data_IF_310366336631
#
_entry.id   IF_310366336631
#
_cell.length_a   1.000
_cell.length_b   1.000
_cell.length_c   1.000
_cell.angle_alpha   90.00
_cell.angle_beta   90.00
_cell.angle_gamma   90.00
#
_symmetry.space_group_name_H-M   'P 1'
#
loop_
_entity.id
_entity.type
_entity.pdbx_description
1 polymer ?
#
# COMPACT_ATOMS: atom_id res chain seq x y z
N UNK A 1 1.91 -0.50 -16.19
CA UNK A 1 1.18 0.17 -17.18
C UNK A 1 1.00 1.50 -17.53
N UNK A 2 0.65 1.98 -16.78
CA UNK A 2 -0.46 2.92 -16.60
C UNK A 2 0.89 4.11 -17.11
N UNK A 3 2.07 3.95 -15.62
CA UNK A 3 2.85 5.15 -15.91
C UNK A 3 4.02 4.90 -16.64
N UNK A 4 4.17 3.93 -17.88
CA UNK A 4 4.65 4.16 -18.96
C UNK A 4 4.07 4.49 -20.02
N UNK A 5 2.53 4.87 -19.78
CA UNK A 5 1.54 5.76 -21.04
C UNK A 5 1.57 6.68 -20.87
N UNK A 6 1.87 7.42 -19.87
CA UNK A 6 1.99 8.51 -19.31
C UNK A 6 3.39 9.31 -19.72
N UNK A 7 4.39 8.39 -19.88
CA UNK A 7 5.57 8.47 -20.25
C UNK A 7 5.80 8.95 -21.62
N UNK A 8 5.12 8.15 -22.03
CA UNK A 8 4.93 7.82 -23.98
C UNK A 8 4.09 8.83 -24.37
N UNK A 9 2.71 9.48 -24.01
CA UNK A 9 2.32 10.28 -23.63
C UNK A 9 2.99 11.86 -24.29
N UNK A 10 3.91 11.99 -22.91
CA UNK A 10 4.81 12.80 -23.00
C UNK A 10 5.94 13.14 -24.09
N UNK A 11 6.42 11.83 -24.38
CA UNK A 11 6.77 11.83 -25.57
C UNK A 11 6.54 11.93 -26.99
N UNK A 12 5.54 11.41 -26.86
CA UNK A 12 4.77 11.27 -28.66
C UNK A 12 4.04 12.97 -28.46
N UNK A 13 4.11 13.33 -27.78
CA UNK A 13 2.75 14.84 -28.13
C UNK A 13 1.24 14.05 -27.88
N UNK A 14 0.26 13.18 -27.75
CA UNK A 14 -0.80 12.86 -28.55
C UNK A 14 -1.66 13.27 -27.68
N UNK A 15 -2.92 13.21 -27.98
CA UNK A 15 -3.92 13.86 -27.83
C UNK A 15 -4.91 12.30 -26.69
N UNK A 16 -4.22 11.57 -26.55
CA UNK A 16 -5.49 10.06 -26.39
C UNK A 16 -5.70 10.37 -24.71
N UNK A 17 -6.57 9.87 -24.80
CA UNK A 17 -7.37 9.89 -23.42
C UNK A 17 -6.77 8.76 -22.24
N UNK A 18 -5.84 8.90 -21.80
CA UNK A 18 -5.26 8.04 -20.97
C UNK A 18 -6.70 7.06 -20.05
N UNK A 19 -7.35 7.50 -19.39
CA UNK A 19 -8.53 6.94 -18.37
C UNK A 19 -9.20 6.13 -19.20
N UNK A 20 -9.71 6.58 -20.66
CA UNK A 20 -10.64 5.93 -21.37
C UNK A 20 -10.17 4.63 -21.61
N UNK A 21 -8.85 5.17 -22.04
CA UNK A 21 -7.55 3.80 -22.22
C UNK A 21 -7.92 2.57 -21.45
N UNK A 22 -7.58 2.81 -20.59
CA UNK A 22 -7.63 2.41 -19.21
C UNK A 22 -8.43 1.62 -18.58
N UNK A 23 -9.97 2.35 -18.69
CA UNK A 23 -11.03 1.87 -18.44
C UNK A 23 -11.56 0.48 -19.49
N UNK A 24 -11.23 1.02 -21.25
CA UNK A 24 -11.62 -0.13 -21.70
C UNK A 24 -10.85 -1.28 -22.09
N UNK A 25 -9.16 -1.35 -20.90
CA UNK A 25 -8.58 -2.19 -21.29
C UNK A 25 -9.37 -3.33 -20.58
N UNK A 26 -10.22 -3.13 -19.40
CA UNK A 26 -10.92 -3.74 -18.64
C UNK A 26 -11.85 -4.32 -18.91
N UNK A 27 -12.90 -3.60 -19.50
CA UNK A 27 -14.72 -3.71 -19.87
C UNK A 27 -14.55 -4.24 -21.28
N UNK A 28 -14.16 -3.70 -22.25
CA UNK A 28 -14.05 -3.98 -23.71
C UNK A 28 -12.41 -4.11 -24.58
N UNK A 29 -11.70 -5.49 -24.01
CA UNK A 29 -10.38 -5.12 -24.25
C UNK A 29 -10.47 -5.70 -26.39
N UNK A 30 -11.33 -5.94 -26.74
CA UNK A 30 -11.21 -6.15 -28.42
C UNK A 30 -11.80 -4.67 -29.12
N UNK A 31 -11.93 -3.94 -28.65
CA UNK A 31 -12.54 -2.99 -29.59
C UNK A 31 -11.76 -2.11 -29.93
N UNK A 32 -11.58 -1.69 -31.17
CA UNK A 32 -11.08 -0.62 -32.24
C UNK A 32 -10.38 0.60 -30.79
N UNK A 33 -9.70 1.25 -30.58
CA UNK A 33 -9.61 2.25 -29.87
C UNK A 33 -9.45 3.43 -31.12
N UNK A 34 -9.83 3.50 -32.54
CA UNK A 34 -9.64 4.46 -33.28
C UNK A 34 -8.42 5.62 -33.17
N UNK A 35 -8.64 6.65 -32.93
CA UNK A 35 -7.63 8.06 -32.42
C UNK A 35 -7.32 7.62 -31.17
N UNK A 36 -7.41 6.73 -30.49
CA UNK A 36 -6.72 6.89 -28.98
C UNK A 36 -5.45 5.38 -29.21
N UNK A 37 -5.38 5.39 -30.40
CA UNK A 37 -3.84 4.39 -30.19
C UNK A 37 -2.53 4.98 -30.28
N UNK A 38 -2.23 4.34 -29.47
CA UNK A 38 -0.53 5.43 -28.96
C UNK A 38 0.44 5.04 -29.59
N UNK A 39 0.36 3.56 -29.72
CA UNK A 39 1.32 2.79 -30.31
C UNK A 39 0.64 1.55 -31.19
N UNK A 40 1.68 1.08 -31.92
CA UNK A 40 1.54 0.35 -33.16
C UNK A 40 1.27 -1.19 -32.02
N UNK A 41 0.48 -2.25 -32.04
CA UNK A 41 0.63 -3.18 -31.18
C UNK A 41 0.01 -3.08 -30.12
N UNK A 42 -0.71 -1.96 -29.56
CA UNK A 42 -1.31 -1.61 -28.08
C UNK A 42 -2.40 -2.74 -28.01
N UNK A 43 -3.00 -3.30 -28.53
CA UNK A 43 -4.15 -4.35 -28.30
C UNK A 43 -3.57 -5.84 -28.10
N UNK A 44 -2.70 -6.36 -28.56
CA UNK A 44 -1.64 -7.50 -28.57
C UNK A 44 -1.00 -7.41 -27.16
N UNK A 45 -0.45 -6.37 -26.51
CA UNK A 45 0.11 -5.79 -25.41
C UNK A 45 -1.16 -5.85 -24.02
N UNK A 46 -2.33 -5.04 -24.65
CA UNK A 46 -3.44 -5.37 -23.35
C UNK A 46 -4.01 -6.62 -23.01
N UNK A 47 -4.07 -7.06 -24.44
CA UNK A 47 -5.20 -8.36 -23.87
C UNK A 47 -3.40 -9.69 -23.27
N UNK A 48 -2.20 -9.42 -23.73
CA UNK A 48 -1.39 -10.44 -22.82
C UNK A 48 -1.04 -10.10 -21.55
N UNK A 49 -0.99 -8.75 -21.02
CA UNK A 49 -1.23 -8.02 -19.98
C UNK A 49 -2.40 -8.53 -19.04
N UNK A 50 -3.44 -8.59 -19.45
CA UNK A 50 -4.94 -8.90 -18.67
C UNK A 50 -4.94 -9.84 -18.54
N UNK A 51 -4.36 -11.08 -19.69
CA UNK A 51 -4.09 -12.63 -19.21
C UNK A 51 -3.57 -12.96 -17.95
N UNK A 52 -2.00 -12.34 -18.28
CA UNK A 52 -0.70 -12.30 -17.01
C UNK A 52 -1.77 -12.00 -15.81
N UNK A 53 -2.46 -11.01 -15.49
CA UNK A 53 -3.20 -10.43 -14.48
C UNK A 53 -4.37 -11.13 -13.82
N UNK A 54 -5.03 -11.77 -14.94
CA UNK A 54 -5.90 -12.78 -14.42
C UNK A 54 -5.08 -14.03 -13.99
N UNK A 55 -4.13 -14.77 -14.72
CA UNK A 55 -3.49 -15.83 -14.25
C UNK A 55 -2.83 -15.63 -12.99
N UNK A 56 -1.99 -14.28 -12.47
CA UNK A 56 -1.65 -13.88 -11.30
C UNK A 56 -2.30 -14.07 -10.25
N UNK A 57 -3.39 -14.18 -10.05
CA UNK A 57 -4.51 -14.20 -9.13
C UNK A 57 -4.14 -15.86 -8.10
N UNK A 58 -4.70 -16.59 -9.14
CA UNK A 58 -4.73 -17.98 -8.96
C UNK A 58 -3.29 -18.46 -8.77
N UNK A 59 -2.15 -17.94 -9.24
CA UNK A 59 -0.55 -18.30 -8.80
C UNK A 59 -0.67 -17.85 -7.35
N UNK A 60 -0.93 -16.19 -7.13
CA UNK A 60 -0.49 -16.33 -5.81
C UNK A 60 -1.35 -16.79 -4.55
N UNK A 61 -2.86 -17.51 -5.12
CA UNK A 61 -3.36 -18.37 -3.62
C UNK A 61 -3.01 -19.87 -3.84
N UNK A 62 -2.51 -20.46 -4.77
CA UNK A 62 -2.47 -21.65 -4.56
C UNK A 62 -1.23 -22.00 -4.11
N UNK A 63 0.07 -21.76 -4.47
CA UNK A 63 1.36 -22.06 -3.92
C UNK A 63 1.67 -22.58 -2.80
N UNK A 64 0.87 -21.73 -1.94
CA UNK A 64 1.41 -21.54 -0.74
C UNK A 64 0.56 -22.57 0.24
N UNK A 65 -0.61 -23.10 0.35
CA UNK A 65 -1.49 -24.11 1.10
C UNK A 65 -0.81 -25.24 -0.10
N UNK A 66 -0.77 -25.07 -1.15
CA UNK A 66 -0.22 -26.83 -1.38
C UNK A 66 1.18 -26.96 -0.93
N UNK A 67 2.10 -26.03 -1.33
CA UNK A 67 3.25 -26.65 -0.30
C UNK A 67 3.24 -26.91 0.72
N UNK A 68 2.41 -26.36 1.65
CA UNK A 68 2.04 -26.31 3.00
C UNK A 68 1.85 -27.79 3.47
N UNK A 69 0.60 -27.83 2.59
CA UNK A 69 0.20 -29.39 2.38
C UNK A 69 0.91 -30.64 2.24
N UNK A 70 1.52 -30.47 0.99
CA UNK A 70 2.79 -31.09 0.70
C UNK A 70 4.02 -31.10 1.70
N UNK A 71 4.26 -30.21 2.47
CA UNK A 71 5.18 -30.37 3.78
C UNK A 71 4.77 -30.94 4.64
N UNK A 72 3.41 -31.09 5.06
CA UNK A 72 3.07 -31.51 6.25
C UNK A 72 2.85 -33.16 6.12
N UNK A 73 1.93 -33.48 5.02
CA UNK A 73 2.43 -35.21 4.05
C UNK A 73 3.77 -35.78 4.38
N UNK A 74 4.90 -35.28 3.85
CA UNK A 74 6.08 -35.77 3.65
C UNK A 74 6.54 -35.80 5.50
N UNK A 75 6.04 -34.69 6.20
CA UNK A 75 6.33 -34.65 7.54
C UNK A 75 5.35 -35.97 8.43
N UNK A 76 4.37 -35.95 8.17
CA UNK A 76 3.57 -37.38 8.53
C UNK A 76 4.34 -38.85 8.06
N UNK A 77 4.73 -38.89 6.53
CA UNK A 77 5.50 -39.74 6.41
C UNK A 77 6.65 -39.97 7.19
N UNK A 78 7.38 -39.31 7.88
CA UNK A 78 8.71 -39.71 8.47
C UNK A 78 8.33 -39.86 10.03
N UNK A 79 7.44 -39.65 10.66
CA UNK A 79 7.19 -40.28 11.85
C UNK A 79 6.50 -41.82 12.36
N UNK A 80 6.87 -42.41 10.79
CA UNK A 80 6.16 -44.03 10.88
C UNK A 80 7.91 -44.59 10.72
N UNK A 81 8.27 -44.26 11.99
CA UNK A 81 9.68 -45.33 12.51
C UNK A 81 8.98 -45.70 13.67
N UNK A 82 8.77 -47.24 13.29
CA UNK A 82 8.09 -48.03 14.32
C UNK A 82 9.58 -47.99 15.14
N UNK A 83 9.65 -47.95 16.15
CA UNK A 83 10.51 -48.54 17.10
C UNK A 83 11.00 -49.59 17.28
N UNK A 84 11.66 -50.35 16.61
CA UNK A 84 12.47 -51.95 16.90
C UNK A 84 12.24 -52.14 17.64
N UNK A 85 11.23 -53.03 18.32
CA UNK A 85 11.63 -54.04 19.53
C UNK A 85 12.30 -54.54 19.59
N UNK A 86 13.24 -54.15 20.08
CA UNK A 86 14.64 -55.34 20.86
C UNK A 86 13.93 -55.95 22.37
N UNK A 87 13.96 -57.12 22.43
CA UNK A 87 13.39 -57.75 23.29
C UNK A 87 14.57 -57.40 24.63
N UNK A 88 13.16 -57.45 25.81
CA UNK A 88 13.70 -57.72 27.32
C UNK A 88 12.58 -57.25 28.33
N UNK A 89 11.89 -57.93 29.05
CA UNK A 89 11.01 -57.78 30.33
C UNK A 89 10.09 -56.74 30.28
N UNK A 90 8.60 -57.20 30.75
CA UNK A 90 7.86 -57.06 31.81
C UNK A 90 7.08 -55.53 32.73
N UNK A 91 6.32 -55.13 32.15
CA UNK A 91 4.94 -54.82 32.78
C UNK A 91 3.91 -54.08 32.08
N UNK A 92 2.65 -54.74 32.55
CA UNK A 92 1.84 -53.95 32.06
C UNK A 92 1.38 -52.62 32.53
N UNK A 93 1.30 -51.30 31.78
CA UNK A 93 0.35 -50.17 32.13
C UNK A 93 -0.53 -50.14 30.63
N UNK A 94 -1.75 -50.47 30.73
CA UNK A 94 -3.05 -50.05 29.91
C UNK A 94 -2.79 -48.53 30.08
N UNK A 95 -2.32 -47.47 29.27
CA UNK A 95 -2.74 -46.29 29.24
C UNK A 95 -2.81 -46.35 27.81
N UNK A 96 -4.13 -46.64 27.49
CA UNK A 96 -4.21 -45.62 25.93
C UNK A 96 -4.53 -44.54 26.01
N UNK A 97 -3.26 -43.86 26.12
CA UNK A 97 -3.69 -42.04 25.67
C UNK A 97 -2.54 -42.49 23.91
N UNK A 98 -3.34 -42.96 23.13
CA UNK A 98 -3.83 -42.18 21.74
C UNK A 98 -3.77 -40.60 21.78
N UNK A 99 -2.75 -39.92 22.67
CA UNK A 99 -2.30 -38.31 22.20
C UNK A 99 -1.74 -38.30 20.84
N UNK A 100 -2.57 -39.15 19.63
CA UNK A 100 -2.47 -38.57 18.96
C UNK A 100 -2.75 -36.91 18.08
N UNK A 101 -2.50 -35.95 18.58
CA UNK A 101 -2.69 -34.99 18.56
C UNK A 101 -2.49 -34.15 17.11
N UNK A 102 -3.35 -34.62 16.42
CA UNK A 102 -3.49 -34.47 15.44
C UNK A 102 -3.78 -32.43 15.24
N UNK A 103 -2.45 -31.98 15.02
CA UNK A 103 -2.61 -30.72 14.68
C UNK A 103 -3.42 -30.90 13.25
N UNK A 104 -4.90 -31.55 13.25
CA UNK A 104 -5.09 -30.71 11.90
C UNK A 104 -4.85 -29.55 11.34
N UNK A 105 -3.90 -30.00 10.05
CA UNK A 105 -3.18 -29.27 9.44
C UNK A 105 -4.88 -28.76 8.56
N UNK A 106 -5.43 -27.39 9.25
CA UNK A 106 -6.72 -26.95 9.02
C UNK A 106 -6.06 -26.28 7.84
N UNK A 107 -5.86 -26.67 6.43
CA UNK A 107 -6.27 -26.47 5.09
C UNK A 107 -7.10 -25.38 4.52
N UNK A 108 -8.29 -25.61 5.92
CA UNK A 108 -9.63 -24.81 5.35
C UNK A 108 -9.13 -23.32 6.10
N UNK A 109 -8.71 -23.37 7.38
CA UNK A 109 -8.04 -21.75 7.96
C UNK A 109 -6.90 -21.45 7.29
N UNK A 110 -5.84 -21.84 6.85
CA UNK A 110 -4.47 -21.72 5.87
C UNK A 110 -5.08 -20.95 4.87
N UNK A 111 -5.97 -21.54 4.01
CA UNK A 111 -6.48 -21.20 2.76
C UNK A 111 -7.64 -20.15 3.30
N UNK A 112 -8.74 -19.95 3.90
CA UNK A 112 -9.29 -18.39 4.39
C UNK A 112 -8.18 -17.30 4.18
N UNK A 113 -7.02 -17.41 5.36
CA UNK A 113 -6.13 -16.53 5.30
C UNK A 113 -5.67 -16.12 4.23
N UNK A 114 -4.88 -17.10 3.40
CA UNK A 114 -4.62 -16.87 2.13
C UNK A 114 -5.28 -16.33 0.46
N UNK A 115 -6.80 -16.41 1.45
CA UNK A 115 -7.90 -16.02 0.16
C UNK A 115 -7.74 -14.23 0.35
N UNK A 116 -8.19 -14.10 2.25
CA UNK A 116 -8.01 -13.09 2.59
C UNK A 116 -7.10 -12.15 2.09
N UNK A 117 -5.88 -12.44 2.35
CA UNK A 117 -4.27 -11.57 2.11
C UNK A 117 -4.45 -11.70 0.71
N UNK A 118 -5.04 -12.38 -0.36
CA UNK A 118 -4.99 -12.23 -1.76
C UNK A 118 -5.82 -10.93 -2.09
N UNK A 119 -7.33 -11.30 -1.61
CA UNK A 119 -8.15 -10.02 -2.03
C UNK A 119 -7.95 -8.47 -1.27
N UNK A 120 -7.52 -8.52 -0.02
CA UNK A 120 -6.69 -7.58 0.56
C UNK A 120 -5.50 -7.08 -0.46
N UNK A 121 -4.74 -7.86 -0.63
CA UNK A 121 -3.60 -7.05 -1.61
C UNK A 121 -4.07 -6.80 -3.11
N UNK A 122 -5.05 -7.13 -3.55
CA UNK A 122 -5.52 -7.00 -4.83
C UNK A 122 -6.58 -5.71 -4.80
N UNK A 123 -7.30 -5.23 -4.00
CA UNK A 123 -8.39 -4.65 -3.39
C UNK A 123 -7.29 -3.27 -2.75
N UNK A 124 -5.78 -3.52 -2.60
CA UNK A 124 -4.72 -2.58 -1.77
C UNK A 124 -4.31 -1.94 -2.40
N UNK A 125 -3.66 -2.60 -3.77
CA UNK A 125 -2.79 -2.21 -4.51
C UNK A 125 -3.81 -1.18 -5.07
N UNK A 126 -4.95 -1.26 -6.00
CA UNK A 126 -5.97 -0.59 -6.11
C UNK A 126 -5.93 0.59 -5.36
N UNK A 127 -6.52 0.56 -4.51
CA UNK A 127 -6.67 1.69 -3.34
C UNK A 127 -5.69 2.78 -2.95
N UNK A 128 -4.44 2.13 -2.74
CA UNK A 128 -2.96 2.75 -3.00
C UNK A 128 -2.53 3.62 -3.74
N UNK A 129 -3.23 3.35 -4.90
CA UNK A 129 -2.53 4.05 -5.95
C UNK A 129 -3.45 4.74 -5.87
N UNK A 130 -5.15 4.99 -6.15
CA UNK A 130 -5.85 5.45 -5.91
C UNK A 130 -5.77 6.65 -4.92
N UNK A 131 -5.55 6.32 -3.41
CA UNK A 131 -4.63 7.33 -2.50
C UNK A 131 -3.45 8.50 -3.11
N UNK A 132 -2.96 8.18 -3.97
CA UNK A 132 -1.87 9.05 -4.26
C UNK A 132 -2.37 10.64 -4.67
N UNK A 133 -3.93 9.58 -5.02
CA UNK A 133 -4.34 11.30 -5.79
C UNK A 133 -4.09 12.26 -4.98
N UNK A 134 -4.40 12.45 -3.63
CA UNK A 134 -3.83 13.32 -2.44
C UNK A 134 -3.50 14.68 -2.63
N UNK A 135 -1.65 13.83 -2.84
CA UNK A 135 -0.59 14.28 -3.31
C UNK A 135 -1.21 15.85 -4.19
N UNK A 136 -1.69 15.31 -5.10
CA UNK A 136 -2.20 16.06 -6.28
C UNK A 136 -3.02 17.57 -5.69
N UNK A 137 -4.10 16.80 -5.17
CA UNK A 137 -5.53 17.81 -4.43
C UNK A 137 -4.74 18.55 -3.73
N UNK A 138 -3.77 17.59 -2.93
CA UNK A 138 -2.96 19.29 -2.11
C UNK A 138 -2.51 20.34 -2.33
N UNK A 139 -1.22 19.58 -3.59
CA UNK A 139 -0.86 20.68 -3.87
C UNK A 139 -1.52 21.97 -4.86
N UNK A 140 -2.49 21.51 -5.61
CA UNK A 140 -4.11 22.25 -6.06
C UNK A 140 -4.05 23.17 -4.95
N UNK A 141 -4.50 22.39 -4.68
CA UNK A 141 -5.61 23.33 -2.82
C UNK A 141 -4.29 24.63 -3.12
N UNK A 142 -3.13 24.27 -2.29
CA UNK A 142 -2.25 24.74 -1.91
C UNK A 142 -1.59 26.06 -3.32
N UNK A 143 -1.59 25.75 -4.69
CA UNK A 143 -0.90 26.46 -5.73
C UNK A 143 -2.69 27.77 -6.18
N UNK A 144 -3.91 27.26 -5.35
CA UNK A 144 -4.80 28.51 -5.56
C UNK A 144 -5.14 29.12 -4.24
N UNK A 145 -4.75 28.68 -2.82
CA UNK A 145 -5.17 29.25 -1.57
C UNK A 145 -3.75 30.82 -1.70
N UNK A 146 -2.81 30.06 -2.58
CA UNK A 146 -1.41 31.19 -2.65
C UNK A 146 -1.90 32.31 -3.42
N UNK A 147 -2.33 32.09 -4.81
CA UNK A 147 -2.97 32.84 -5.77
C UNK A 147 -4.04 33.69 -5.01
N UNK A 148 -5.29 33.75 -4.46
CA UNK A 148 -6.38 33.84 -3.81
C UNK A 148 -5.54 34.88 -2.67
N UNK A 149 -4.75 34.62 -2.18
CA UNK A 149 -4.08 35.69 -0.79
C UNK A 149 -3.41 36.71 -1.59
N UNK A 150 -2.23 36.27 -3.10
CA UNK A 150 -1.58 37.17 -3.52
C UNK A 150 -2.72 38.25 -4.10
N UNK A 151 -3.66 37.89 -4.78
CA UNK A 151 -4.63 38.92 -5.08
C UNK A 151 -5.49 39.22 -4.71
N UNK A 152 -5.88 38.97 -3.11
CA UNK A 152 -6.98 39.91 -2.41
C UNK A 152 -6.23 40.26 -1.43
N UNK A 153 -4.90 40.24 -1.25
CA UNK A 153 -4.04 41.17 0.06
C UNK A 153 -3.74 42.01 -0.04
N UNK A 154 -2.09 41.45 -1.59
CA UNK A 154 -1.12 42.44 -1.58
C UNK A 154 -1.21 42.99 -3.32
N UNK A 155 -2.51 42.55 -4.17
CA UNK A 155 -3.01 43.08 -5.30
C UNK A 155 -4.13 44.63 -5.11
N UNK A 156 -4.69 44.12 -4.09
CA UNK A 156 -5.88 45.14 -3.41
C UNK A 156 -4.61 46.64 -3.12
N UNK A 157 -3.86 45.76 -1.95
CA UNK A 157 -2.96 47.15 -1.01
C UNK A 157 -1.84 47.46 -1.80
N UNK A 158 -1.67 47.17 -3.19
CA UNK A 158 -1.30 47.97 -4.32
C UNK A 158 -2.24 48.75 -4.69
N UNK A 159 -3.31 48.81 -5.22
CA UNK A 159 -4.22 49.44 -5.88
C UNK A 159 -4.28 51.06 -5.16
N UNK A 160 -4.30 51.04 -4.05
CA UNK A 160 -4.65 52.31 -3.15
C UNK A 160 -3.23 52.54 -3.00
N UNK A 161 -3.19 54.25 -3.89
CA UNK A 161 -2.02 55.12 -3.53
C UNK A 161 -1.86 55.64 -2.07
N UNK A 162 -1.90 54.88 -1.44
CA UNK A 162 -1.37 55.59 0.18
C UNK A 162 -0.50 54.27 0.57
N UNK A 163 1.06 55.24 0.68
CA UNK A 163 2.05 54.31 1.28
C UNK A 163 1.72 53.50 2.78
N UNK A 164 0.89 54.26 3.81
CA UNK A 164 1.08 53.24 4.96
C UNK A 164 -0.21 52.12 4.69
N UNK A 165 -0.96 52.29 4.22
CA UNK A 165 -2.01 51.57 3.39
C UNK A 165 -1.41 49.89 2.79
N UNK A 166 -0.65 50.23 2.03
CA UNK A 166 0.82 49.67 1.33
C UNK A 166 1.84 48.79 2.49
N UNK A 167 1.89 49.99 3.08
CA UNK A 167 3.03 48.96 4.34
C UNK A 167 2.21 47.90 5.13
N UNK A 168 1.51 48.42 5.76
CA UNK A 168 0.33 47.36 6.32
C UNK A 168 0.04 46.07 5.32
N UNK A 169 -0.66 46.66 4.20
CA UNK A 169 -1.07 45.32 3.29
C UNK A 169 0.14 44.40 3.43
N UNK A 170 1.60 44.62 3.39
CA UNK A 170 2.76 44.04 3.46
C UNK A 170 2.55 42.77 4.37
N UNK A 171 2.59 43.62 5.82
CA UNK A 171 2.93 43.04 6.85
C UNK A 171 2.09 42.09 6.99
N UNK A 172 0.80 42.36 7.02
CA UNK A 172 -0.39 41.12 6.69
C UNK A 172 0.06 40.27 6.34
N UNK A 173 -0.03 40.49 4.90
CA UNK A 173 0.41 39.54 3.64
C UNK A 173 1.65 38.37 4.34
N UNK A 174 2.94 38.83 4.64
CA UNK A 174 3.97 38.28 5.27
C UNK A 174 3.45 37.29 6.38
N UNK A 175 2.95 37.45 7.31
CA UNK A 175 2.15 36.68 8.95
C UNK A 175 1.31 35.99 8.26
N UNK A 176 0.31 36.39 7.48
CA UNK A 176 -0.63 35.70 6.69
C UNK A 176 0.26 33.73 6.21
N UNK A 177 0.87 34.32 5.49
CA UNK A 177 1.67 33.79 3.95
C UNK A 177 2.58 32.50 5.30
N UNK A 178 3.02 33.21 5.97
CA UNK A 178 3.53 32.39 7.32
C UNK A 178 2.72 31.49 8.07
N UNK A 179 2.15 32.00 8.42
CA UNK A 179 1.06 31.56 9.65
C UNK A 179 0.27 30.58 8.71
N UNK A 180 -0.58 30.93 7.77
CA UNK A 180 -1.77 29.91 7.16
C UNK A 180 -1.17 29.02 6.04
N UNK A 181 -0.25 29.64 4.92
CA UNK A 181 0.54 28.75 3.90
C UNK A 181 1.72 27.68 4.26
N UNK A 182 2.26 28.57 5.03
CA UNK A 182 3.78 27.92 5.49
C UNK A 182 2.89 26.81 6.52
N UNK A 183 2.57 26.91 8.27
CA UNK A 183 2.41 26.48 8.98
C UNK A 183 1.55 25.63 8.95
N UNK A 184 0.04 26.04 8.94
CA UNK A 184 -0.92 25.03 9.25
C UNK A 184 -1.06 24.29 7.76
N UNK A 185 -0.72 24.81 6.45
CA UNK A 185 -0.94 23.53 5.61
C UNK A 185 0.28 22.70 5.01
N UNK A 186 1.88 23.54 5.37
CA UNK A 186 2.88 21.93 5.78
C UNK A 186 2.43 21.02 6.27
N UNK A 187 1.94 21.13 7.87
CA UNK A 187 1.44 20.70 8.82
C UNK A 187 0.23 19.63 8.69
N UNK A 188 -0.48 19.82 7.63
CA UNK A 188 -1.59 19.17 6.83
C UNK A 188 -0.71 18.42 5.41
N UNK A 189 -0.20 18.68 5.19
CA UNK A 189 0.96 17.79 4.18
C UNK A 189 1.85 16.95 4.92
N UNK A 190 2.12 16.68 5.51
CA UNK A 190 2.99 16.14 6.50
C UNK A 190 2.51 15.06 6.68
N UNK A 191 0.97 15.34 7.73
CA UNK A 191 0.15 14.13 7.98
C UNK A 191 -0.49 13.09 7.01
N UNK A 192 -0.95 14.01 5.66
CA UNK A 192 -0.91 13.21 4.49
C UNK A 192 0.34 12.42 4.06
N UNK A 193 1.13 13.16 3.82
CA UNK A 193 2.29 12.29 4.07
C UNK A 193 2.83 10.90 4.84
N UNK A 194 2.78 11.31 5.94
CA UNK A 194 2.45 9.89 7.11
C UNK A 194 1.98 9.07 6.91
N UNK A 195 0.25 9.50 6.75
CA UNK A 195 -0.49 8.49 6.81
C UNK A 195 0.02 7.53 5.06
N UNK A 196 0.30 8.22 4.03
CA UNK A 196 1.02 7.77 2.96
C UNK A 196 2.28 6.74 3.24
N UNK A 197 2.77 6.69 4.12
CA UNK A 197 4.07 6.30 4.61
C UNK A 197 3.43 4.92 5.23
N UNK A 198 2.37 5.25 6.21
CA UNK A 198 2.10 3.89 7.43
C UNK A 198 1.12 3.40 6.62
N UNK A 199 0.08 3.61 6.00
CA UNK A 199 -0.89 2.95 5.71
C UNK A 199 -0.59 2.25 3.98
N UNK A 200 -0.22 3.37 2.96
CA UNK A 200 0.22 2.92 2.18
C UNK A 200 1.34 1.66 1.91
N UNK A 201 2.62 1.99 2.45
CA UNK A 201 4.38 1.97 2.69
C UNK A 201 3.86 0.60 3.32
N UNK A 202 4.01 0.69 4.49
CA UNK A 202 4.34 -0.51 5.29
C UNK A 202 3.40 -1.41 4.88
N UNK A 203 2.23 -1.31 4.88
CA UNK A 203 1.72 -2.51 4.80
C UNK A 203 1.68 -3.66 3.48
N UNK A 204 2.94 -3.31 2.77
CA UNK A 204 3.05 -4.35 1.62
C UNK A 204 4.24 -4.76 2.32
N UNK A 205 5.46 -4.50 3.63
CA UNK A 205 6.57 -5.08 4.04
C UNK A 205 6.70 -5.33 5.07
N UNK A 206 6.08 -4.54 6.23
CA UNK A 206 6.07 -4.73 7.55
C UNK A 206 5.25 -5.04 8.24
N UNK A 207 5.62 -6.46 8.63
CA UNK A 207 4.58 -7.79 9.63
C UNK A 207 4.03 -7.38 10.59
N UNK A 208 4.92 -6.10 11.74
CA UNK A 208 4.24 -6.14 12.82
C UNK A 208 5.02 -6.59 13.70
N UNK A 209 5.23 -8.16 13.68
CA UNK A 209 5.92 -8.81 14.87
C UNK A 209 7.39 -8.32 15.36
N UNK A 210 7.21 -7.74 16.24
CA UNK A 210 8.23 -7.23 16.74
C UNK A 210 8.28 -6.49 18.26
N UNK A 211 9.12 -6.82 19.56
CA UNK A 211 9.00 -6.48 20.31
C UNK A 211 10.21 -4.81 20.78
N UNK A 212 9.58 -3.78 21.04
CA UNK A 212 10.49 -2.99 21.28
C UNK A 212 11.95 -3.23 22.22
N UNK A 213 12.95 -3.06 21.64
CA UNK A 213 14.44 -3.37 22.00
C UNK A 213 14.70 -2.62 23.49
N UNK A 214 14.21 -2.81 24.72
CA UNK A 214 15.08 -2.24 26.03
C UNK A 214 16.27 -2.87 26.54
N UNK A 215 17.18 -2.53 26.14
CA UNK A 215 18.41 -3.04 26.61
C UNK A 215 18.09 -2.16 28.47
N UNK A 216 19.44 -3.02 29.26
CA UNK A 216 19.28 -2.82 30.31
C UNK A 216 20.32 -1.19 30.52
N UNK A 217 20.11 -0.36 31.34
CA UNK A 217 20.77 1.03 31.42
C UNK A 217 20.25 1.24 32.76
N UNK A 218 21.54 2.04 33.48
CA UNK A 218 21.69 2.37 34.65
C UNK A 218 20.95 3.98 34.73
N UNK A 219 20.76 4.65 33.34
CA UNK A 219 19.69 5.63 33.07
C UNK A 219 18.32 5.35 33.22
N UNK A 220 17.62 3.95 33.28
CA UNK A 220 16.29 3.82 32.81
C UNK A 220 16.16 3.62 34.47
N UNK A 221 16.48 3.34 35.30
CA UNK A 221 16.00 3.31 36.79
C UNK A 221 15.86 4.54 37.50
N UNK A 222 16.31 5.48 37.14
CA UNK A 222 16.22 7.00 37.52
C UNK A 222 14.29 7.39 36.90
N UNK A 223 14.12 7.09 35.67
CA UNK A 223 13.00 7.47 35.09
C UNK A 223 11.63 6.89 35.88
N UNK A 224 12.13 5.37 36.31
CA UNK A 224 11.00 4.62 36.87
C UNK A 224 10.22 4.80 38.34
N UNK A 225 11.39 5.78 38.92
CA UNK A 225 10.62 6.35 40.46
C UNK A 225 9.99 7.11 40.79
N UNK A 226 9.77 7.88 39.44
CA UNK A 226 8.86 9.49 39.63
C UNK A 226 7.66 9.15 38.74
N UNK A 227 6.78 8.06 39.05
CA UNK A 227 5.80 7.57 39.18
C UNK A 227 4.30 7.32 40.27
#
# INVERSE_FOLDING_TARGET
>A
YLSLLIIVKWCTGSKADLYHIMIYMFLSPTDDLGENQLFPGQKTAQLVLLLLALVSVPWMLLPKPFILKAQHQNRHQGESYVPLQGEESLQAEANHDSHGGHEEFEFGEVLVHQLIHTIEFVLGAVSNTASYLRLWALSLAHSELSSVFYDKVLLLAWGFNNVVILVVGIIVFIFATVGVLLVMETLSAFLHALRLHWVEFQNKFYLGDGYKFSPFSFSSIGDEDDY
#
